data_IF_514287712246
#
_entry.id   IF_514287712246
#
_cell.length_a   1.000
_cell.length_b   1.000
_cell.length_c   1.000
_cell.angle_alpha   90.00
_cell.angle_beta   90.00
_cell.angle_gamma   90.00
#
_symmetry.space_group_name_H-M   'P 1'
#
loop_
_entity.id
_entity.type
_entity.pdbx_description
1 polymer ?
#
# COMPACT_ATOMS: atom_id res chain seq x y z
N UNK A 1 -28.91 6.34 7.41
CA UNK A 1 -28.14 5.03 7.37
C UNK A 1 -27.20 4.98 6.52
N UNK A 2 -25.93 5.30 6.19
CA UNK A 2 -25.01 5.09 5.31
C UNK A 2 -24.20 4.36 5.23
N UNK A 3 -23.51 3.43 5.32
CA UNK A 3 -22.60 2.34 5.57
C UNK A 3 -21.70 2.74 3.96
N UNK A 4 -20.87 3.54 4.59
CA UNK A 4 -19.72 4.08 3.46
C UNK A 4 -18.68 2.98 3.67
N UNK A 5 -18.58 2.29 3.07
CA UNK A 5 -17.96 1.28 2.16
C UNK A 5 -16.18 1.06 2.62
N UNK A 6 -16.08 0.54 3.58
CA UNK A 6 -14.24 -0.17 3.78
C UNK A 6 -13.89 -0.66 2.57
N UNK A 7 -13.36 0.08 1.71
CA UNK A 7 -12.84 -0.18 0.26
C UNK A 7 -11.16 -0.99 0.00
N UNK A 8 -10.91 -1.81 1.06
CA UNK A 8 -10.06 -2.74 1.13
C UNK A 8 -10.58 -3.68 0.67
N UNK A 9 -10.19 -3.76 -1.11
CA UNK A 9 -10.39 -4.89 -1.85
C UNK A 9 -9.42 -6.02 -1.24
N UNK A 10 -10.19 -7.10 -0.63
CA UNK A 10 -10.05 -8.32 -0.28
C UNK A 10 -9.06 -9.63 -1.92
N UNK A 11 -7.90 -8.67 -2.22
CA UNK A 11 -7.20 -9.14 -3.16
C UNK A 11 -6.97 -11.10 -2.99
N UNK A 12 -7.53 -11.87 -3.67
CA UNK A 12 -6.88 -13.41 -2.97
C UNK A 12 -5.12 -13.02 -3.36
N UNK A 13 -4.40 -13.71 -2.57
CA UNK A 13 -3.41 -14.22 -2.92
C UNK A 13 -3.00 -14.86 -4.24
N UNK A 14 -3.16 -13.84 -5.33
CA UNK A 14 -2.50 -14.07 -6.64
C UNK A 14 -1.43 -13.87 -7.14
N UNK A 15 -0.63 -15.00 -6.46
CA UNK A 15 0.79 -15.33 -6.67
C UNK A 15 1.51 -14.44 -7.86
N UNK A 16 2.32 -13.39 -7.92
CA UNK A 16 2.84 -12.81 -8.91
C UNK A 16 4.46 -13.21 -8.79
N UNK A 17 4.50 -14.68 -9.25
CA UNK A 17 5.01 -15.36 -10.23
C UNK A 17 5.17 -14.41 -11.27
N UNK A 18 6.37 -13.32 -11.54
CA UNK A 18 6.92 -12.89 -12.29
C UNK A 18 6.68 -13.23 -14.03
N UNK A 19 5.68 -12.72 -14.64
CA UNK A 19 6.34 -13.52 -15.86
C UNK A 19 7.44 -13.30 -16.79
N UNK A 20 8.17 -14.56 -16.48
CA UNK A 20 8.84 -14.82 -17.22
C UNK A 20 8.61 -14.50 -18.62
N UNK A 21 8.64 -13.25 -19.47
CA UNK A 21 8.39 -13.00 -20.82
C UNK A 21 9.33 -13.67 -21.20
N UNK A 22 9.38 -14.88 -22.02
CA UNK A 22 9.99 -15.44 -23.05
C UNK A 22 10.57 -14.86 -23.81
N UNK A 23 11.70 -14.54 -24.15
CA UNK A 23 12.27 -13.68 -25.12
C UNK A 23 12.33 -13.46 -26.25
N UNK A 24 11.20 -13.10 -27.28
CA UNK A 24 10.26 -12.97 -28.25
C UNK A 24 11.51 -11.47 -28.90
N UNK A 25 12.66 -11.97 -29.58
CA UNK A 25 13.19 -11.19 -29.80
C UNK A 25 12.48 -9.73 -30.48
N UNK A 26 11.67 -8.50 -29.85
CA UNK A 26 11.12 -7.66 -30.64
C UNK A 26 12.29 -7.13 -31.55
N UNK A 27 12.08 -7.03 -33.21
CA UNK A 27 12.58 -6.40 -33.91
C UNK A 27 12.45 -4.54 -33.60
N UNK A 28 11.52 -4.43 -32.93
CA UNK A 28 11.27 -3.04 -32.82
C UNK A 28 12.27 -2.36 -31.76
N UNK A 29 13.38 -1.71 -32.47
CA UNK A 29 14.17 -0.94 -30.90
C UNK A 29 13.33 0.22 -30.49
N UNK A 30 12.60 0.41 -30.72
CA UNK A 30 10.86 1.54 -29.60
C UNK A 30 11.38 0.53 -28.21
N UNK A 31 10.47 -0.90 -28.59
CA UNK A 31 9.98 -1.70 -27.74
C UNK A 31 11.39 -2.12 -26.97
N UNK A 32 12.26 -2.66 -27.22
CA UNK A 32 13.47 -2.95 -26.51
C UNK A 32 13.78 -1.88 -25.42
N UNK A 33 13.74 -0.28 -26.00
CA UNK A 33 14.05 0.63 -25.20
C UNK A 33 13.09 1.06 -23.81
N UNK A 34 11.92 1.11 -24.19
CA UNK A 34 10.86 1.19 -23.48
C UNK A 34 10.88 -0.50 -22.64
N UNK A 35 11.42 -1.31 -23.02
CA UNK A 35 11.13 -2.55 -21.94
C UNK A 35 12.62 -2.12 -20.89
N UNK A 36 13.41 -1.91 -21.30
CA UNK A 36 14.60 -1.76 -20.68
C UNK A 36 14.60 -0.46 -20.02
N UNK A 37 13.70 0.61 -19.98
CA UNK A 37 13.55 1.47 -19.20
C UNK A 37 12.28 1.38 -18.12
N UNK A 38 11.58 0.15 -18.48
CA UNK A 38 10.63 -0.33 -17.36
C UNK A 38 11.52 -0.98 -16.72
N UNK A 39 11.82 -2.04 -16.89
CA UNK A 39 12.66 -2.95 -16.31
C UNK A 39 13.93 -2.25 -14.98
N UNK A 40 14.21 -0.95 -15.09
CA UNK A 40 14.63 -0.69 -14.51
C UNK A 40 14.35 0.61 -13.61
N UNK A 41 13.00 0.65 -13.65
CA UNK A 41 12.42 1.12 -13.11
C UNK A 41 12.18 0.32 -11.41
N UNK A 42 12.72 0.57 -10.53
CA UNK A 42 13.06 -0.45 -9.36
C UNK A 42 11.61 -0.13 -8.67
N UNK A 43 11.19 -1.29 -8.49
CA UNK A 43 10.01 -1.10 -7.47
C UNK A 43 10.71 -0.70 -6.30
N UNK A 44 9.72 0.10 -5.43
CA UNK A 44 9.70 0.51 -3.84
C UNK A 44 10.07 -0.98 -2.99
N UNK A 45 11.34 -1.19 -1.99
CA UNK A 45 11.13 -2.18 -1.60
C UNK A 45 10.62 -1.73 -0.55
N UNK A 46 9.61 -2.70 0.05
CA UNK A 46 8.69 -3.12 0.87
C UNK A 46 9.10 -3.01 2.43
N UNK A 47 9.75 -2.51 2.54
CA UNK A 47 10.82 -2.74 3.92
C UNK A 47 10.11 -2.44 5.37
N UNK A 48 10.23 -3.66 6.08
CA UNK A 48 9.18 -3.38 7.23
C UNK A 48 10.38 -2.39 8.40
N UNK A 49 9.55 -1.12 8.84
CA UNK A 49 10.27 -0.27 9.70
C UNK A 49 9.67 0.06 10.73
N UNK A 50 10.30 -0.60 11.65
CA UNK A 50 10.26 -1.29 13.30
C UNK A 50 8.80 0.63 13.97
N UNK A 51 9.87 1.87 13.45
CA UNK A 51 9.16 2.91 13.83
C UNK A 51 7.72 3.17 13.45
N UNK A 52 6.66 3.70 14.58
CA UNK A 52 5.33 4.32 14.14
C UNK A 52 5.50 5.64 12.91
N UNK A 53 4.96 5.37 11.62
CA UNK A 53 4.94 6.35 10.59
C UNK A 53 3.99 7.86 11.24
N UNK A 54 3.92 8.87 10.19
CA UNK A 54 3.55 10.16 10.56
C UNK A 54 2.20 9.79 11.55
N UNK A 55 1.23 9.28 10.96
CA UNK A 55 -0.48 9.12 10.88
C UNK A 55 -0.39 8.30 12.11
N UNK A 56 0.65 7.20 12.72
CA UNK A 56 0.33 6.54 13.43
C UNK A 56 0.62 7.37 14.78
N UNK A 57 1.38 8.12 14.77
CA UNK A 57 2.47 9.02 15.81
C UNK A 57 0.78 9.98 16.11
N UNK A 58 0.08 10.42 15.24
CA UNK A 58 -0.77 11.03 15.23
C UNK A 58 -2.43 10.92 15.81
N UNK A 59 -2.39 9.10 16.33
CA UNK A 59 -3.87 8.39 16.55
C UNK A 59 -3.53 8.78 18.14
N UNK A 60 -4.81 9.16 18.16
CA UNK A 60 -5.74 8.87 19.70
C UNK A 60 -5.34 7.52 20.39
N UNK A 61 -4.84 7.87 21.93
CA UNK A 61 -4.64 6.62 22.67
C UNK A 61 -5.76 5.78 22.71
N UNK A 62 -7.09 5.70 22.44
CA UNK A 62 -7.62 4.89 22.34
C UNK A 62 -7.77 3.76 21.72
N UNK A 63 -7.83 4.38 20.00
CA UNK A 63 -7.37 4.12 18.83
C UNK A 63 -5.85 3.20 18.50
N UNK A 64 -4.90 3.65 19.55
CA UNK A 64 -3.68 2.87 19.36
C UNK A 64 -4.20 1.89 20.62
N UNK A 65 -4.72 1.88 21.33
CA UNK A 65 -4.70 0.96 22.23
C UNK A 65 -5.63 -0.60 22.05
N UNK A 66 -6.21 -0.13 21.15
CA UNK A 66 -7.23 -1.16 20.89
C UNK A 66 -6.35 -1.83 19.09
N UNK A 67 -5.64 -0.94 18.59
CA UNK A 67 -4.70 -1.67 17.81
C UNK A 67 -3.67 -2.31 18.37
N UNK A 68 -3.08 -2.12 19.50
CA UNK A 68 -2.26 -2.88 20.09
C UNK A 68 -2.45 -4.17 20.70
N UNK A 69 -4.02 -4.30 21.41
CA UNK A 69 -4.66 -5.33 21.65
C UNK A 69 -5.03 -6.21 20.68
N UNK A 70 -5.66 -5.74 19.35
CA UNK A 70 -5.75 -6.61 18.48
C UNK A 70 -3.89 -6.89 17.26
N UNK A 71 -3.33 -6.04 17.50
CA UNK A 71 -1.85 -7.08 17.04
C UNK A 71 -1.61 -7.67 18.04
N UNK A 72 -1.14 -7.62 19.21
CA UNK A 72 -0.84 -8.77 20.43
C UNK A 72 -1.39 -9.71 20.02
N UNK A 73 -2.68 -10.11 19.99
CA UNK A 73 -3.85 -10.84 19.61
C UNK A 73 -3.85 -11.62 18.42
N UNK A 74 -2.75 -11.35 17.21
CA UNK A 74 -3.02 -11.53 16.12
C UNK A 74 -3.98 -11.66 15.24
N UNK A 75 -4.50 -10.10 15.81
CA UNK A 75 -6.10 -10.04 15.06
C UNK A 75 -5.44 -9.27 13.44
N UNK A 76 -5.84 -9.43 12.40
CA UNK A 76 -5.51 -8.71 10.85
C UNK A 76 -6.38 -7.26 11.57
N UNK A 77 -7.62 -7.29 12.12
CA UNK A 77 -8.57 -5.75 12.06
C UNK A 77 -8.84 -5.74 13.35
N UNK A 78 -9.42 -4.24 13.74
CA UNK A 78 -10.30 -3.91 14.92
C UNK A 78 -11.31 -2.71 14.56
N UNK A 79 -12.10 -2.76 15.40
CA UNK A 79 -13.14 -1.35 15.40
C UNK A 79 -12.37 -0.55 15.92
N UNK A 80 -12.37 0.99 15.05
CA UNK A 80 -12.14 2.46 15.71
C UNK A 80 -12.73 2.28 16.59
N UNK A 81 -12.54 3.10 17.99
CA UNK A 81 -13.38 2.74 18.54
C UNK A 81 -14.03 4.47 18.56
N UNK A 82 -13.51 5.69 17.85
CA UNK A 82 -13.77 6.65 17.70
C UNK A 82 -14.54 7.16 16.51
N UNK A 83 -14.38 6.21 15.45
CA UNK A 83 -14.55 6.38 13.70
C UNK A 83 -16.07 5.22 13.42
N UNK A 84 -15.59 4.12 14.65
CA UNK A 84 -16.71 2.88 14.69
C UNK A 84 -16.20 2.38 13.42
N UNK A 85 -14.80 2.86 12.24
CA UNK A 85 -14.21 2.19 11.21
C UNK A 85 -13.15 1.01 11.65
N UNK A 86 -13.61 -0.12 10.47
CA UNK A 86 -12.93 -1.22 10.56
C UNK A 86 -11.88 -0.67 9.77
N UNK A 87 -10.30 -1.33 10.86
CA UNK A 87 -8.85 -0.50 11.06
C UNK A 87 -8.17 -1.56 10.66
N UNK A 88 -7.39 -2.18 9.60
CA UNK A 88 -6.42 -3.21 9.60
C UNK A 88 -4.91 -2.90 10.26
N UNK A 89 -4.46 -3.51 10.84
CA UNK A 89 -3.61 -3.60 12.01
C UNK A 89 -2.38 -4.03 11.39
N UNK A 90 -1.52 -3.67 12.09
CA UNK A 90 -0.01 -3.55 11.51
C UNK A 90 0.47 -5.42 11.01
N UNK A 91 0.25 -6.07 12.36
CA UNK A 91 -0.03 -7.67 11.83
C UNK A 91 -0.54 -8.30 9.98
N UNK A 92 -1.63 -7.38 9.89
CA UNK A 92 -2.10 -7.85 8.60
C UNK A 92 -1.61 -7.36 7.65
N UNK A 93 -0.59 -6.14 7.50
CA UNK A 93 -0.04 -5.55 6.55
C UNK A 93 1.48 -6.22 6.06
N UNK A 94 2.12 -6.71 7.31
CA UNK A 94 3.07 -7.39 7.44
C UNK A 94 3.28 -8.85 6.51
N UNK A 95 1.51 -9.80 7.30
CA UNK A 95 1.16 -10.91 6.32
C UNK A 95 1.39 -10.68 5.05
N UNK A 96 0.46 -9.94 5.02
CA UNK A 96 0.32 -9.29 2.87
C UNK A 96 1.46 -8.97 2.67
N UNK A 97 3.04 -8.55 2.96
CA UNK A 97 3.84 -8.22 2.77
C UNK A 97 4.21 -7.30 1.51
N UNK A 98 3.58 -6.37 1.62
CA UNK A 98 3.19 -5.30 0.25
C UNK A 98 2.15 -3.80 1.23
N UNK A 99 3.01 -2.50 0.85
CA UNK A 99 2.24 -1.70 1.19
C UNK A 99 1.37 -1.48 -0.28
N UNK A 100 -0.06 -1.18 0.18
CA UNK A 100 -1.29 -1.08 -0.97
C UNK A 100 -1.46 0.21 -1.29
N UNK A 101 -0.67 0.74 -1.08
CA UNK A 101 -0.84 2.97 -1.72
C UNK A 101 -2.18 3.43 -0.64
N UNK A 102 -2.96 3.21 -0.04
CA UNK A 102 -3.95 3.47 0.28
C UNK A 102 -3.73 4.22 2.25
N UNK A 103 -2.11 4.63 2.14
CA UNK A 103 -2.48 5.35 3.33
C UNK A 103 -2.59 5.03 4.62
N UNK A 104 -2.70 4.00 4.82
CA UNK A 104 -3.44 3.26 6.21
C UNK A 104 -2.78 3.82 7.00
N UNK A 105 -3.30 3.50 8.49
CA UNK A 105 -2.88 4.49 9.74
C UNK A 105 -1.70 3.57 10.24
N UNK A 106 -2.09 2.18 10.21
CA UNK A 106 -0.98 1.56 10.80
C UNK A 106 -0.05 1.18 9.93
N UNK A 107 0.85 1.52 8.79
CA UNK A 107 1.86 0.57 7.92
C UNK A 107 2.95 0.70 7.81
N UNK A 108 3.22 -0.71 8.49
CA UNK A 108 4.94 -0.62 8.30
C UNK A 108 5.91 -0.07 7.34
N UNK A 109 5.68 -0.43 6.14
CA UNK A 109 5.56 0.00 5.26
C UNK A 109 6.65 1.61 4.91
N UNK A 110 5.94 2.39 5.61
CA UNK A 110 6.19 3.75 5.39
C UNK A 110 5.46 4.43 4.16
N UNK A 111 4.49 3.93 3.75
CA UNK A 111 4.11 4.60 2.53
C UNK A 111 4.87 4.43 1.69
N UNK A 112 5.56 3.99 1.20
CA UNK A 112 6.25 3.31 0.25
C UNK A 112 5.76 3.68 -1.33
N UNK A 113 4.52 3.09 -1.29
CA UNK A 113 3.79 3.10 -2.37
C UNK A 113 2.45 3.63 -2.60
N UNK A 114 2.26 4.79 -1.56
CA UNK A 114 1.57 5.77 -1.34
C UNK A 114 1.92 6.85 -2.27
N UNK A 115 1.45 7.24 -3.45
CA UNK A 115 1.53 7.83 -4.22
C UNK A 115 1.65 9.58 -3.85
N UNK A 116 2.73 10.55 -3.70
CA UNK A 116 2.60 11.88 -3.26
C UNK A 116 1.61 12.62 -3.67
N UNK A 117 0.74 13.78 -3.12
CA UNK A 117 -0.26 14.53 -3.68
C UNK A 117 0.20 15.17 -5.20
N UNK A 118 1.02 15.62 -5.48
CA UNK A 118 1.96 16.17 -6.41
C UNK A 118 1.65 14.49 -7.47
N UNK A 119 1.51 13.42 -7.40
CA UNK A 119 1.64 12.14 -7.94
C UNK A 119 0.36 12.03 -8.56
N UNK A 120 -0.58 12.45 -8.01
CA UNK A 120 -2.32 12.21 -7.73
C UNK A 120 -3.11 13.80 -8.47
N UNK A 121 -2.29 14.23 -9.21
CA UNK A 121 -3.10 15.75 -9.31
C UNK A 121 -2.71 15.50 -10.93
N UNK A 122 -4.22 15.53 -11.52
CA UNK A 122 -3.91 15.56 -12.91
C UNK A 122 -2.79 16.13 -13.41
N UNK A 123 -2.17 15.41 -14.28
CA UNK A 123 -1.15 16.40 -15.68
C UNK A 123 -1.91 17.75 -15.64
N UNK A 124 -1.36 19.25 -15.55
CA UNK A 124 -1.52 20.04 -16.05
C UNK A 124 -1.73 20.43 -17.29
N UNK A 125 -2.42 20.46 -18.07
CA UNK A 125 -2.57 20.49 -19.81
C UNK A 125 -2.37 21.67 -19.75
N UNK A 126 -1.24 22.04 -20.27
CA UNK A 126 -0.86 23.12 -21.07
C UNK A 126 -1.19 23.51 -22.10
N UNK A 127 -2.61 24.60 -22.55
CA UNK A 127 -3.01 24.43 -23.61
C UNK A 127 -2.20 26.08 -24.00
N UNK A 128 -1.63 25.91 -25.02
CA UNK A 128 -0.48 27.22 -25.42
C UNK A 128 -1.12 28.01 -26.29
#
# INVERSE_FOLDING_TARGET
MSARRCFCVLQPFSQYGGAFVESRRFTSTILQERLRRLAAIRSPENVVVEEKNELERSLPREVEEMHQKAHDAGKDKYVDPNTGQIVLTRHFHIKRGICCGNRCRHCPYNHVNVLAAAARAPPKRQID
#
